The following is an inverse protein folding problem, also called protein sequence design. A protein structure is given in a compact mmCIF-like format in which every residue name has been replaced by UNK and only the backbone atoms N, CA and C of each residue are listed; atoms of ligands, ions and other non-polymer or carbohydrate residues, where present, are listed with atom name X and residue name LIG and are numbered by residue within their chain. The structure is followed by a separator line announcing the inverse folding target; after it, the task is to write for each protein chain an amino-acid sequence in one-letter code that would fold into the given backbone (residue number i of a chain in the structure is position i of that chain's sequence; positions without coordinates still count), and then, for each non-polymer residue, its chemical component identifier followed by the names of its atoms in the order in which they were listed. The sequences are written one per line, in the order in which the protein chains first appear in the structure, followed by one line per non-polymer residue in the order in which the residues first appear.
data_IF_862692388958
#
_entry.id   IF_862692388958
#
_cell.length_a   1.000
_cell.length_b   1.000
_cell.length_c   1.000
_cell.angle_alpha   90.00
_cell.angle_beta   90.00
_cell.angle_gamma   90.00
#
_symmetry.space_group_name_H-M   'P 1'
#
loop_
_entity.id
_entity.type
_entity.pdbx_description
1 polymer ?
#
# COMPACT_ATOMS: atom_id res chain seq x y z
N UNK A 1 6.61 -29.16 13.09
CA UNK A 1 7.43 -28.33 14.16
C UNK A 1 8.19 -27.11 12.84
N UNK A 2 8.27 -25.95 13.38
CA UNK A 2 8.86 -25.14 12.60
C UNK A 2 9.98 -24.41 13.63
N UNK A 3 11.43 -23.78 13.39
CA UNK A 3 12.05 -23.46 13.55
C UNK A 3 12.11 -22.24 13.10
N UNK A 4 12.47 -21.35 13.98
CA UNK A 4 12.75 -19.88 13.99
C UNK A 4 14.34 -19.61 14.00
N UNK A 5 14.94 -19.03 13.48
CA UNK A 5 16.30 -17.95 13.76
C UNK A 5 16.47 -16.67 13.67
N UNK A 6 16.41 -16.30 14.86
CA UNK A 6 17.05 -14.73 14.84
C UNK A 6 18.28 -14.60 15.06
N UNK A 7 19.00 -14.02 14.18
CA UNK A 7 20.37 -13.40 13.47
C UNK A 7 21.70 -13.24 14.70
N UNK A 8 21.15 -13.46 16.12
CA UNK A 8 21.68 -13.13 17.39
C UNK A 8 22.12 -14.28 18.49
N UNK A 9 20.78 -15.16 18.56
CA UNK A 9 20.89 -16.04 19.23
C UNK A 9 21.22 -17.59 18.72
N UNK A 10 21.90 -18.31 19.84
CA UNK A 10 22.77 -19.42 19.17
C UNK A 10 21.58 -20.65 19.37
N UNK A 11 20.52 -20.20 19.93
CA UNK A 11 19.18 -21.31 20.02
C UNK A 11 18.03 -21.09 19.24
N UNK A 12 17.93 -22.59 18.76
CA UNK A 12 16.86 -22.30 17.58
C UNK A 12 15.52 -22.73 18.71
N UNK A 13 14.25 -21.87 18.97
CA UNK A 13 13.22 -22.56 19.06
C UNK A 13 12.29 -23.42 18.23
N UNK A 14 12.41 -24.21 18.66
CA UNK A 14 11.67 -25.11 17.90
C UNK A 14 9.94 -25.06 18.61
N UNK A 15 9.03 -24.46 17.41
CA UNK A 15 7.72 -24.55 17.60
C UNK A 15 6.69 -24.82 17.18
N UNK A 16 5.62 -24.97 17.22
CA UNK A 16 4.25 -25.33 16.45
C UNK A 16 3.52 -24.23 15.70
N UNK A 17 3.13 -24.50 14.54
CA UNK A 17 2.10 -23.64 13.79
C UNK A 17 0.70 -24.12 14.45
N UNK A 18 -0.03 -22.90 14.88
CA UNK A 18 -0.99 -23.20 15.80
C UNK A 18 -2.34 -23.11 14.67
N UNK A 19 -2.29 -22.00 13.55
CA UNK A 19 -3.19 -21.93 12.60
C UNK A 19 -2.37 -21.38 11.72
N UNK A 20 -3.43 -21.84 10.32
CA UNK A 20 -3.13 -21.12 8.63
C UNK A 20 -4.16 -20.33 8.49
N UNK A 21 -3.54 -19.41 7.89
CA UNK A 21 -4.83 -18.58 7.07
C UNK A 21 -5.72 -17.88 8.17
N UNK A 22 -4.99 -17.21 9.52
CA UNK A 22 -5.19 -16.36 10.19
C UNK A 22 -5.64 -15.26 9.77
N UNK A 23 -6.75 -14.68 9.23
CA UNK A 23 -7.49 -13.68 8.75
C UNK A 23 -6.72 -12.51 10.07
N UNK A 24 -6.07 -11.36 10.12
CA UNK A 24 -5.81 -10.19 10.43
C UNK A 24 -5.73 -9.28 9.96
N UNK A 25 -6.21 -8.07 10.82
CA UNK A 25 -6.79 -6.87 10.54
C UNK A 25 -5.70 -6.06 11.19
N UNK A 26 -5.07 -4.82 10.35
CA UNK A 26 -3.89 -4.11 11.03
C UNK A 26 -4.53 -2.90 11.09
N UNK A 27 -3.91 -2.14 11.78
CA UNK A 27 -4.20 -0.86 12.43
C UNK A 27 -4.60 0.24 11.17
N UNK A 28 -4.38 -0.48 9.60
CA UNK A 28 -4.25 0.59 8.64
C UNK A 28 -5.77 -0.08 8.09
N UNK A 29 -6.51 -0.88 8.78
CA UNK A 29 -7.47 -1.90 8.36
C UNK A 29 -7.40 -2.73 6.50
N UNK A 30 -6.30 -3.13 6.43
CA UNK A 30 -5.55 -3.90 5.60
C UNK A 30 -5.49 -5.38 6.52
N UNK A 31 -6.52 -6.00 5.87
CA UNK A 31 -6.65 -8.02 6.47
C UNK A 31 -5.54 -8.62 5.33
N UNK A 32 -4.51 -9.36 6.06
CA UNK A 32 -4.33 -10.39 5.87
C UNK A 32 -3.92 -11.03 6.63
N UNK A 33 -4.21 -12.56 5.57
CA UNK A 33 -3.35 -14.00 6.25
C UNK A 33 -2.63 -14.49 6.66
N UNK A 34 -2.18 -14.84 7.80
CA UNK A 34 -0.89 -15.00 8.34
C UNK A 34 -1.00 -16.60 8.86
N UNK A 35 0.29 -16.87 9.15
CA UNK A 35 0.53 -18.24 10.01
C UNK A 35 0.40 -18.10 11.59
N UNK A 36 0.10 -18.37 11.95
CA UNK A 36 -0.11 -18.50 13.66
C UNK A 36 0.99 -19.58 14.38
N UNK A 37 1.69 -18.95 15.38
CA UNK A 37 2.92 -20.07 16.22
C UNK A 37 2.54 -19.43 17.17
N UNK A 38 2.96 -20.60 18.33
CA UNK A 38 3.50 -20.24 19.78
C UNK A 38 4.51 -19.58 20.06
N UNK A 39 5.51 -19.74 18.90
CA UNK A 39 6.96 -18.80 18.84
C UNK A 39 6.93 -17.61 19.22
N UNK A 40 7.77 -17.52 20.39
CA UNK A 40 7.57 -15.92 21.01
C UNK A 40 8.44 -14.90 19.64
N UNK A 41 7.45 -14.28 19.15
CA UNK A 41 7.75 -13.29 17.88
C UNK A 41 8.26 -11.79 19.02
N UNK A 42 9.10 -11.30 18.85
CA UNK A 42 9.75 -10.19 19.82
C UNK A 42 10.21 -9.34 18.80
N UNK A 43 10.25 -8.44 19.36
CA UNK A 43 11.35 -6.73 18.81
C UNK A 43 12.51 -7.42 18.66
N UNK A 44 13.54 -7.69 16.86
CA UNK A 44 14.28 -8.21 17.33
C UNK A 44 14.61 -9.66 16.23
N UNK A 45 13.66 -10.49 16.20
CA UNK A 45 13.31 -11.47 15.21
C UNK A 45 11.85 -11.01 14.14
N UNK A 46 11.51 -9.91 14.32
CA UNK A 46 10.81 -9.48 13.44
C UNK A 46 11.64 -8.84 11.85
N UNK A 47 11.30 -9.42 10.71
CA UNK A 47 11.61 -9.89 9.55
C UNK A 47 12.51 -10.93 9.12
N UNK A 48 13.04 -11.58 10.33
CA UNK A 48 13.78 -13.12 10.42
C UNK A 48 12.78 -14.04 9.89
N UNK A 49 13.40 -15.31 8.87
CA UNK A 49 12.84 -16.43 8.29
C UNK A 49 12.26 -17.50 9.35
N UNK A 50 10.87 -17.75 9.33
CA UNK A 50 10.29 -19.26 9.66
C UNK A 50 10.20 -20.42 9.17
N UNK A 51 11.26 -21.15 9.22
CA UNK A 51 11.83 -22.44 8.57
C UNK A 51 10.87 -23.78 9.18
N UNK A 52 10.60 -24.48 8.15
CA UNK A 52 10.37 -25.78 8.32
C UNK A 52 11.58 -26.45 8.62
N UNK A 53 11.46 -27.92 9.34
CA UNK A 53 12.33 -28.84 9.61
C UNK A 53 13.24 -29.75 8.62
N UNK A 54 12.83 -29.20 7.28
CA UNK A 54 13.68 -29.32 6.66
C UNK A 54 14.41 -28.39 5.65
N UNK A 55 14.47 -27.24 6.50
CA UNK A 55 15.07 -25.92 6.20
C UNK A 55 14.77 -25.15 5.39
N UNK A 56 13.15 -25.25 4.97
CA UNK A 56 12.67 -24.43 3.72
C UNK A 56 12.24 -23.34 4.39
N UNK A 57 11.94 -22.18 3.79
CA UNK A 57 11.44 -20.86 4.77
C UNK A 57 9.77 -21.21 4.63
N UNK A 58 9.42 -21.04 5.12
CA UNK A 58 7.50 -21.06 4.81
C UNK A 58 7.31 -19.92 5.55
N UNK A 59 7.95 -18.93 5.99
CA UNK A 59 7.22 -17.58 6.55
C UNK A 59 8.47 -16.32 6.44
N UNK A 60 7.72 -15.38 7.06
CA UNK A 60 8.37 -14.43 7.35
C UNK A 60 8.06 -13.59 9.05
N UNK A 61 8.63 -13.68 9.70
CA UNK A 61 7.90 -13.10 11.12
C UNK A 61 8.21 -12.13 11.00
N UNK A 62 6.58 -11.52 11.84
CA UNK A 62 6.11 -10.22 11.91
C UNK A 62 6.07 -9.64 13.67
N UNK A 63 6.97 -9.21 14.35
CA UNK A 63 6.56 -9.00 15.70
C UNK A 63 5.65 -7.54 15.67
N UNK A 64 4.84 -6.76 14.77
CA UNK A 64 4.08 -5.76 15.02
C UNK A 64 2.52 -6.03 15.51
N UNK A 65 2.29 -7.63 15.25
CA UNK A 65 1.11 -8.17 16.06
C UNK A 65 0.82 -8.82 17.30
N UNK A 66 1.45 -7.49 18.17
CA UNK A 66 0.88 -7.94 19.52
C UNK A 66 -0.60 -7.50 19.85
N UNK A 67 -1.30 -8.27 20.04
CA UNK A 67 -2.91 -7.77 20.11
C UNK A 67 -3.41 -7.36 21.46
N UNK A 68 -3.35 -5.91 21.20
CA UNK A 68 -3.62 -5.33 22.89
C UNK A 68 -5.49 -5.73 22.51
N UNK A 69 -5.53 -6.23 23.23
CA UNK A 69 -7.34 -6.77 23.25
C UNK A 69 -7.54 -5.35 24.65
N UNK A 70 -8.38 -4.19 24.15
CA UNK A 70 -8.83 -3.50 25.34
C UNK A 70 -9.09 -3.80 26.85
N UNK A 71 -8.34 -5.09 27.22
CA UNK A 71 -9.16 -5.42 28.61
C UNK A 71 -8.08 -5.70 29.18
N UNK A 72 -6.60 -5.37 28.86
CA UNK A 72 -5.66 -5.17 29.54
C UNK A 72 -4.91 -6.76 29.85
N UNK A 73 -5.53 -7.81 29.52
CA UNK A 73 -4.67 -9.12 29.45
C UNK A 73 -3.64 -8.66 28.08
N UNK A 74 -2.44 -8.98 28.28
CA UNK A 74 -1.33 -9.31 27.54
C UNK A 74 -1.57 -10.70 26.80
N UNK A 75 -2.01 -11.18 25.13
CA UNK A 75 -1.78 -12.24 25.15
C UNK A 75 -0.55 -12.78 24.69
N UNK A 76 0.09 -12.89 25.70
CA UNK A 76 1.69 -13.79 25.20
C UNK A 76 1.87 -15.11 24.88
N UNK A 77 2.63 -15.69 23.88
CA UNK A 77 2.73 -16.72 22.98
C UNK A 77 2.27 -16.66 21.92
N UNK A 78 1.66 -15.87 21.17
CA UNK A 78 1.17 -15.51 20.03
C UNK A 78 1.83 -14.77 19.40
N UNK A 79 2.75 -15.99 17.66
CA UNK A 79 3.22 -15.25 17.00
C UNK A 79 2.70 -14.98 15.69
N UNK A 80 3.09 -14.65 14.63
CA UNK A 80 2.54 -14.31 13.48
C UNK A 80 3.50 -14.03 12.40
N UNK A 81 3.76 -14.93 11.33
CA UNK A 81 4.23 -14.86 10.37
C UNK A 81 3.80 -14.84 9.05
N UNK A 82 4.08 -13.64 7.93
CA UNK A 82 3.70 -13.73 6.32
C UNK A 82 3.53 -14.89 5.82
N UNK A 83 3.08 -15.45 5.17
CA UNK A 83 3.62 -16.75 4.09
C UNK A 83 4.49 -16.26 3.16
N UNK A 84 5.52 -17.31 3.18
CA UNK A 84 6.52 -17.01 1.88
C UNK A 84 5.30 -17.32 0.86
N UNK A 85 4.64 -17.97 -0.05
CA UNK A 85 3.97 -17.69 -1.39
C UNK A 85 3.16 -17.11 -1.35
N UNK A 86 2.76 -16.09 -0.48
CA UNK A 86 2.00 -14.56 -0.81
C UNK A 86 3.08 -13.73 -1.27
N UNK A 87 4.21 -14.02 -0.53
CA UNK A 87 5.43 -12.79 -1.03
C UNK A 87 6.11 -13.18 -1.85
N UNK A 88 6.16 -14.07 -2.49
CA UNK A 88 7.12 -15.11 -3.31
C UNK A 88 7.60 -14.17 -4.30
N UNK A 89 6.46 -13.27 -5.17
CA UNK A 89 6.67 -12.26 -6.26
C UNK A 89 7.37 -11.21 -5.91
N UNK A 90 7.20 -10.92 -4.46
CA UNK A 90 8.06 -9.61 -4.57
C UNK A 90 9.51 -9.91 -3.83
N UNK A 91 9.43 -11.01 -3.31
CA UNK A 91 10.49 -11.29 -2.91
C UNK A 91 11.70 -12.23 -4.36
N UNK A 92 10.96 -12.52 -5.43
CA UNK A 92 11.88 -12.69 -6.69
C UNK A 92 12.02 -11.41 -6.97
N UNK A 93 11.21 -10.62 -7.33
CA UNK A 93 11.26 -9.40 -7.77
C UNK A 93 12.66 -8.11 -7.21
N UNK A 94 12.43 -8.56 -5.47
CA UNK A 94 13.58 -8.15 -4.88
C UNK A 94 15.11 -8.66 -5.34
N UNK A 95 15.40 -10.01 -5.80
CA UNK A 95 16.46 -10.43 -6.36
C UNK A 95 16.69 -10.65 -7.00
N UNK A 96 15.89 -10.18 -8.18
CA UNK A 96 16.30 -10.09 -9.79
C UNK A 96 16.91 -8.61 -9.78
N UNK A 97 15.92 -7.58 -9.37
CA UNK A 97 15.72 -6.26 -9.85
C UNK A 97 16.54 -5.45 -8.76
N UNK A 98 16.65 -5.69 -7.45
CA UNK A 98 17.12 -5.11 -6.29
C UNK A 98 15.82 -3.92 -5.53
N UNK A 99 14.48 -4.35 -6.30
CA UNK A 99 13.65 -3.66 -5.85
C UNK A 99 12.24 -4.17 -6.03
N UNK A 100 11.44 -3.62 -5.36
CA UNK A 100 9.99 -3.83 -5.70
C UNK A 100 9.15 -2.58 -6.85
N UNK A 101 8.91 -2.68 -7.88
CA UNK A 101 8.06 -2.64 -8.43
C UNK A 101 6.75 -2.35 -8.24
N UNK A 102 6.02 -1.21 -8.02
CA UNK A 102 3.85 -0.89 -8.32
C UNK A 102 3.55 -0.52 -9.12
N UNK A 103 2.63 -1.35 -10.11
CA UNK A 103 2.21 -0.11 -11.22
C UNK A 103 1.67 1.10 -10.66
N UNK A 104 1.61 1.96 -11.26
CA UNK A 104 1.10 3.18 -11.11
C UNK A 104 0.78 3.78 -12.59
N UNK A 105 -0.25 5.39 -12.72
CA UNK A 105 -0.36 5.81 -13.10
C UNK A 105 0.47 7.57 -12.73
N UNK A 106 0.22 7.78 -12.08
CA UNK A 106 0.77 9.09 -11.56
C UNK A 106 -0.77 9.98 -10.73
N UNK A 107 -1.74 9.59 -10.39
CA UNK A 107 -2.64 10.30 -9.93
C UNK A 107 -2.55 10.19 -8.42
N UNK A 108 -3.04 11.75 -8.06
CA UNK A 108 -3.79 11.27 -6.67
C UNK A 108 -5.02 11.21 -6.71
N UNK A 109 -5.66 10.60 -5.75
CA UNK A 109 -7.30 10.41 -6.08
C UNK A 109 -8.15 10.82 -4.96
N UNK A 110 -9.31 11.03 -4.86
CA UNK A 110 -9.90 11.06 -3.72
C UNK A 110 -11.76 10.74 -4.27
N UNK A 111 -12.39 9.94 -3.61
CA UNK A 111 -13.76 9.58 -3.97
C UNK A 111 -14.58 11.12 -4.19
N UNK A 112 -15.32 11.02 -5.18
CA UNK A 112 -16.75 12.42 -5.12
C UNK A 112 -17.30 11.97 -4.05
N UNK A 113 -17.88 13.40 -3.56
CA UNK A 113 -18.32 13.50 -2.40
C UNK A 113 -19.79 13.34 -2.42
N UNK A 114 -20.60 12.57 -1.40
CA UNK A 114 -22.27 12.27 -2.09
C UNK A 114 -22.94 13.83 -2.20
N UNK A 115 -22.18 14.65 -1.86
CA UNK A 115 -23.31 16.15 -1.97
C UNK A 115 -22.83 16.47 -3.44
N UNK A 116 -21.48 16.45 -4.16
CA UNK A 116 -21.53 16.46 -5.46
C UNK A 116 -21.95 15.64 -6.21
N UNK A 117 -22.31 14.13 -6.05
CA UNK A 117 -23.09 13.52 -6.71
C UNK A 117 -24.82 13.52 -6.77
N UNK A 118 -24.99 14.06 -5.99
CA UNK A 118 -26.32 15.00 -5.09
C UNK A 118 -26.63 16.39 -6.49
N UNK A 119 -25.69 16.88 -6.98
CA UNK A 119 -26.13 17.76 -7.92
C UNK A 119 -25.57 17.26 -9.16
N UNK A 120 -25.42 15.80 -9.47
CA UNK A 120 -25.57 15.75 -10.46
C UNK A 120 -24.16 15.38 -11.16
N UNK A 121 -22.96 15.51 -10.35
CA UNK A 121 -21.68 15.15 -10.82
C UNK A 121 -21.34 13.26 -10.46
N UNK A 122 -20.82 12.97 -11.37
CA UNK A 122 -21.09 11.57 -11.67
C UNK A 122 -20.10 10.99 -10.59
N UNK A 123 -20.28 9.70 -10.22
CA UNK A 123 -19.67 8.49 -9.31
C UNK A 123 -17.96 8.66 -9.94
N UNK A 124 -17.58 8.13 -8.97
CA UNK A 124 -15.72 7.80 -9.44
C UNK A 124 -14.70 8.59 -8.74
N UNK A 125 -13.49 8.16 -9.04
CA UNK A 125 -12.37 8.83 -9.00
C UNK A 125 -11.95 10.04 -8.98
N UNK A 126 -12.17 11.05 -8.42
CA UNK A 126 -12.28 12.41 -8.54
C UNK A 126 -10.05 13.08 -8.47
N UNK A 127 -9.36 13.24 -9.85
CA UNK A 127 -8.25 13.30 -9.88
C UNK A 127 -7.90 14.46 -8.64
N UNK A 128 -7.55 14.59 -7.57
CA UNK A 128 -6.93 16.07 -6.84
C UNK A 128 -5.70 16.14 -7.79
N UNK A 129 -4.55 16.01 -8.20
CA UNK A 129 -3.08 15.85 -8.61
C UNK A 129 -2.71 15.36 -9.56
N UNK A 130 -2.04 15.78 -10.25
CA UNK A 130 -0.88 14.76 -11.06
C UNK A 130 0.27 14.68 -11.48
N UNK A 131 1.03 13.81 -10.63
CA UNK A 131 2.49 13.53 -10.83
C UNK A 131 3.43 14.49 -11.91
N UNK A 132 3.88 15.44 -11.91
CA UNK A 132 5.04 15.66 -13.21
C UNK A 132 5.63 14.72 -13.60
N UNK A 133 5.80 14.51 -15.38
CA UNK A 133 6.16 13.78 -16.06
C UNK A 133 5.93 12.49 -15.95
N UNK A 134 4.79 12.17 -14.92
CA UNK A 134 4.25 11.22 -15.03
C UNK A 134 2.92 10.11 -15.90
N UNK A 135 2.66 9.06 -16.19
CA UNK A 135 1.35 8.26 -17.19
C UNK A 135 0.91 9.32 -17.43
N UNK A 136 0.28 9.61 -16.49
CA UNK A 136 -1.55 10.58 -16.33
C UNK A 136 -1.18 11.93 -16.63
N UNK A 137 0.02 12.13 -16.49
CA UNK A 137 0.25 13.97 -16.92
C UNK A 137 0.34 13.91 -18.47
N UNK A 138 1.41 12.36 -18.82
CA UNK A 138 1.77 12.31 -20.51
C UNK A 138 0.47 12.27 -21.36
N UNK A 139 -0.41 11.40 -20.64
CA UNK A 139 -2.16 11.18 -21.15
C UNK A 139 -2.51 11.94 -21.72
N UNK A 140 -2.67 13.29 -20.48
CA UNK A 140 -3.54 14.71 -20.60
C UNK A 140 -4.62 14.42 -19.28
N UNK A 141 -4.13 14.03 -18.40
CA UNK A 141 -5.07 13.97 -17.29
C UNK A 141 -4.37 15.34 -16.75
N UNK A 142 -5.73 15.72 -16.05
CA UNK A 142 -5.46 17.12 -15.78
C UNK A 142 -6.02 16.95 -13.68
N UNK A 143 -5.77 17.75 -12.93
CA UNK A 143 -6.56 18.07 -11.52
C UNK A 143 -8.20 18.36 -11.74
N UNK A 144 -8.85 18.23 -11.04
CA UNK A 144 -10.45 18.20 -10.70
C UNK A 144 -10.78 17.06 -12.44
N UNK A 145 -10.17 16.50 -12.84
CA UNK A 145 -11.44 15.31 -13.53
C UNK A 145 -11.87 14.27 -13.02
N UNK A 146 -12.64 13.60 -13.49
CA UNK A 146 -13.40 12.37 -12.46
C UNK A 146 -13.43 11.46 -13.82
N UNK A 147 -12.31 10.24 -13.12
CA UNK A 147 -12.43 9.10 -13.74
C UNK A 147 -13.79 7.88 -13.03
N UNK A 148 -14.20 7.61 -14.10
CA UNK A 148 -15.84 7.46 -13.83
C UNK A 148 -15.56 5.96 -14.31
N UNK A 149 -14.79 5.26 -15.29
CA UNK A 149 -14.79 3.68 -15.92
C UNK A 149 -13.02 3.60 -16.25
N UNK A 150 -12.92 2.31 -16.25
CA UNK A 150 -11.55 1.85 -16.40
C UNK A 150 -11.74 0.65 -17.90
N UNK A 151 -11.38 0.35 -19.03
CA UNK A 151 -11.35 -0.33 -19.91
C UNK A 151 -12.94 -0.66 -19.79
N UNK A 152 -13.55 0.08 -19.78
CA UNK A 152 -15.21 -0.19 -20.07
C UNK A 152 -15.85 -0.04 -18.63
N UNK A 153 -15.33 -0.56 -17.44
CA UNK A 153 -15.87 -0.98 -16.22
C UNK A 153 -15.98 0.12 -15.09
N UNK A 154 -17.00 0.30 -15.46
CA UNK A 154 -17.41 1.61 -13.97
C UNK A 154 -16.94 1.01 -12.45
N UNK A 155 -16.23 2.35 -11.94
CA UNK A 155 -15.55 2.38 -10.70
C UNK A 155 -16.32 3.51 -10.27
N UNK A 156 -16.45 2.95 -8.71
CA UNK A 156 -17.59 3.48 -7.53
C UNK A 156 -16.67 5.23 -6.96
N UNK A 157 -15.57 4.94 -7.20
CA UNK A 157 -14.17 5.26 -6.53
C UNK A 157 -13.11 5.01 -6.44
N UNK A 158 -12.33 5.89 -5.47
CA UNK A 158 -10.51 5.69 -5.63
C UNK A 158 -10.50 3.81 -5.61
N UNK A 159 -10.91 3.08 -4.76
CA UNK A 159 -11.26 1.90 -4.20
C UNK A 159 -10.97 0.94 -5.57
N UNK A 160 -11.84 1.48 -6.41
CA UNK A 160 -11.93 1.02 -7.38
C UNK A 160 -10.70 0.97 -8.33
N UNK A 161 -10.71 1.80 -8.58
CA UNK A 161 -9.53 2.49 -9.74
C UNK A 161 -7.79 1.61 -8.98
N UNK A 162 -7.63 1.86 -7.78
CA UNK A 162 -6.45 1.16 -7.08
C UNK A 162 -6.53 -0.01 -7.43
N UNK A 163 -7.33 -1.01 -7.06
CA UNK A 163 -7.40 -2.32 -7.15
C UNK A 163 -7.55 -2.67 -9.24
N UNK A 164 -8.13 -2.01 -9.91
CA UNK A 164 -7.59 -2.30 -11.39
C UNK A 164 -6.47 -2.28 -12.16
N UNK A 165 -5.24 -1.01 -10.96
CA UNK A 165 -4.00 -0.57 -10.95
C UNK A 165 -3.39 -1.46 -10.60
N UNK A 166 -3.30 -2.32 -9.54
CA UNK A 166 -2.71 -2.86 -8.74
C UNK A 166 -2.58 -4.50 -9.46
N UNK A 167 -3.44 -4.81 -9.98
CA UNK A 167 -3.81 -6.07 -11.39
C UNK A 167 -3.46 -5.48 -12.51
N UNK A 168 -2.35 -4.72 -12.51
CA UNK A 168 -1.69 -4.64 -14.15
C UNK A 168 -0.03 -5.02 -14.14
N UNK A 169 0.26 -4.71 -15.04
CA UNK A 169 1.82 -4.86 -15.45
C UNK A 169 2.37 -3.50 -15.82
N UNK A 170 3.41 -3.15 -15.67
CA UNK A 170 4.18 -1.96 -16.30
C UNK A 170 4.05 -2.12 -17.70
N UNK A 171 3.65 -1.31 -18.47
CA UNK A 171 3.33 -1.38 -19.67
C UNK A 171 2.05 -1.27 -20.04
N UNK A 172 1.46 -2.02 -19.32
CA UNK A 172 -0.26 -2.35 -19.85
C UNK A 172 -1.20 -0.47 -20.16
N UNK A 173 -1.46 -0.78 -21.30
CA UNK A 173 -2.48 0.88 -21.81
C UNK A 173 -3.58 0.23 -21.24
N UNK A 174 -4.30 1.37 -20.26
CA UNK A 174 -5.68 1.29 -19.32
C UNK A 174 -6.17 2.48 -20.51
N UNK A 175 -7.79 2.49 -20.64
CA UNK A 175 -8.90 3.32 -21.73
C UNK A 175 -9.55 4.06 -20.15
N UNK A 176 -9.39 5.07 -19.77
CA UNK A 176 -9.98 6.04 -18.48
C UNK A 176 -11.16 6.44 -19.02
N UNK A 177 -12.42 6.42 -18.53
CA UNK A 177 -13.27 7.49 -19.06
C UNK A 177 -13.45 8.50 -17.84
N UNK A 178 -13.17 9.65 -18.97
CA UNK A 178 -12.77 10.80 -17.39
C UNK A 178 -14.18 11.87 -18.06
N UNK A 179 -14.73 12.30 -16.47
CA UNK A 179 -15.54 13.29 -17.06
C UNK A 179 -14.97 14.53 -16.22
N UNK A 180 -14.98 15.77 -17.43
CA UNK A 180 -14.38 17.05 -17.40
C UNK A 180 -15.00 18.30 -17.73
N UNK A 181 -15.05 19.02 -17.07
CA UNK A 181 -16.36 20.09 -17.41
C UNK A 181 -17.48 20.00 -18.17
N UNK A 182 -18.00 18.97 -17.85
CA UNK A 182 -19.30 18.88 -18.07
C UNK A 182 -19.27 17.61 -19.57
N UNK A 183 -18.07 17.55 -19.79
CA UNK A 183 -18.00 16.79 -20.88
C UNK A 183 -17.49 15.03 -20.72
N UNK A 184 -17.49 13.91 -21.23
CA UNK A 184 -16.73 12.73 -20.90
C UNK A 184 -16.18 12.63 -21.96
N UNK A 185 -14.52 12.41 -21.31
CA UNK A 185 -13.84 12.08 -22.16
C UNK A 185 -13.06 10.78 -22.73
N UNK A 186 -12.29 10.47 -23.56
CA UNK A 186 -12.17 8.77 -23.39
C UNK A 186 -9.96 9.72 -23.57
N UNK A 187 -9.33 8.69 -22.41
CA UNK A 187 -7.84 9.18 -22.25
C UNK A 187 -7.25 7.75 -22.19
N UNK A 188 -6.23 7.92 -22.57
CA UNK A 188 -5.58 6.07 -22.86
C UNK A 188 -4.05 6.58 -21.97
N UNK A 189 -4.23 5.65 -20.91
CA UNK A 189 -2.72 5.87 -20.00
C UNK A 189 -1.80 4.59 -20.07
N UNK A 190 -0.78 4.57 -20.42
CA UNK A 190 0.48 3.59 -20.38
C UNK A 190 0.68 3.55 -18.51
N UNK A 191 0.48 2.27 -17.73
CA UNK A 191 0.98 2.04 -16.66
C UNK A 191 2.14 1.94 -16.76
N UNK A 192 2.75 2.64 -15.43
CA UNK A 192 4.36 2.90 -15.63
C UNK A 192 4.85 2.51 -14.00
N UNK A 193 5.86 1.91 -13.91
CA UNK A 193 6.53 1.28 -13.16
C UNK A 193 7.04 2.23 -11.49
N UNK A 194 6.55 2.20 -10.76
CA UNK A 194 7.09 3.05 -9.13
C UNK A 194 8.25 2.09 -8.19
N UNK A 195 9.06 2.89 -8.38
CA UNK A 195 9.97 1.94 -7.32
C UNK A 195 9.81 2.55 -5.65
N UNK A 196 10.23 1.58 -5.11
CA UNK A 196 10.21 1.84 -3.51
C UNK A 196 11.26 3.32 -3.39
N UNK A 197 12.13 3.27 -4.42
CA UNK A 197 12.99 4.72 -3.83
C UNK A 197 12.31 6.22 -4.55
N UNK A 198 11.62 5.97 -5.40
CA UNK A 198 10.93 7.05 -6.01
C UNK A 198 10.09 7.44 -5.28
N UNK A 199 9.25 6.57 -4.29
CA UNK A 199 8.29 6.81 -3.28
C UNK A 199 8.92 7.31 -2.31
N UNK A 200 9.96 7.11 -1.75
CA UNK A 200 10.39 7.90 -0.44
C UNK A 200 11.03 9.27 -1.16
N UNK A 201 11.47 9.48 -2.16
CA UNK A 201 11.94 10.57 -2.70
C UNK A 201 10.87 11.73 -2.81
N UNK A 202 9.18 11.27 -3.49
CA UNK A 202 8.11 11.75 -3.26
C UNK A 202 7.74 12.22 -1.65
N UNK A 203 7.63 11.38 -0.76
CA UNK A 203 7.42 11.32 0.68
C UNK A 203 8.12 12.76 1.51
N UNK A 204 9.61 12.48 1.07
CA UNK A 204 10.39 13.32 1.55
C UNK A 204 10.07 14.97 1.29
N UNK A 205 9.89 15.22 -0.34
CA UNK A 205 9.87 16.17 -0.90
C UNK A 205 8.14 16.97 -0.11
N UNK A 206 7.38 16.42 -0.36
CA UNK A 206 5.98 15.95 0.64
C UNK A 206 6.37 16.98 1.85
N UNK A 207 7.13 16.19 2.64
CA UNK A 207 7.45 16.73 4.29
C UNK A 207 8.61 17.88 3.98
N UNK A 208 9.31 18.24 3.17
CA UNK A 208 9.94 19.28 2.97
C UNK A 208 8.96 20.80 2.91
N UNK A 209 8.18 20.41 2.12
CA UNK A 209 7.13 21.34 1.51
C UNK A 209 6.04 21.87 2.63
N UNK A 210 5.59 20.69 3.40
CA UNK A 210 5.03 21.11 4.71
C UNK A 210 5.52 21.95 5.44
N UNK A 211 6.88 21.75 6.07
CA UNK A 211 8.10 22.30 6.87
C UNK A 211 8.32 23.59 6.43
N UNK A 212 8.07 24.21 5.35
CA UNK A 212 8.23 25.61 4.32
C UNK A 212 7.21 26.37 4.64
N UNK A 213 6.20 25.76 4.74
CA UNK A 213 4.78 26.44 4.82
C UNK A 213 4.20 26.91 6.88
N UNK A 214 5.15 25.94 7.24
CA UNK A 214 4.90 26.49 8.83
C UNK A 214 6.14 27.55 9.25
N UNK A 215 7.62 27.68 8.12
CA UNK A 215 8.41 28.44 8.73
C UNK A 215 7.83 30.07 8.00
N UNK A 216 6.70 30.31 7.54
CA UNK A 216 6.72 31.88 6.93
C UNK A 216 6.15 32.61 8.33
N UNK A 217 7.16 33.91 8.92
CA UNK A 217 6.74 34.24 10.60
C UNK A 217 5.33 35.62 9.33
N UNK A 218 4.88 35.56 10.39
CA UNK A 218 3.81 36.61 10.70
C UNK A 218 4.21 37.88 10.14
N UNK A 219 4.37 38.32 8.79
CA UNK A 219 4.48 39.79 8.61
C UNK A 219 3.34 40.47 9.01
N UNK A 220 2.49 40.10 9.28
CA UNK A 220 1.13 41.56 9.69
C UNK A 220 1.24 41.59 11.21
N UNK A 221 1.84 41.87 11.97
CA UNK A 221 1.96 42.60 13.09
C UNK A 221 1.01 43.96 13.56
N UNK A 222 0.36 43.82 12.88
CA UNK A 222 -0.96 45.30 13.05
C UNK A 222 -1.17 45.89 14.45
N UNK A 223 0.35 46.15 15.35
CA UNK A 223 -0.09 46.52 16.53
C UNK A 223 -0.94 48.00 16.83
N UNK A 224 -1.51 47.71 17.79
CA UNK A 224 -2.95 49.28 18.28
C UNK A 224 -3.09 48.88 19.36
#
# INVERSE_FOLDING_TARGET
YVSVTGVQTCALPICAVSALDREVTMSNNVTMELIQTDCAINSGNSGGALFNLYGEVIGITNAKYSGSSGSGASIDNIGFAIPINSVRSIVDSIIEKGYVAKPYIGVMVSDVSDEAISYGTPAGAAVVSVTEGGPAEKAGLQANDIITAVDGKEISGKSGLSSIIADCAAGDKLTLSVYRQGQTLTVTVTVGEQTTSALANQQQQQQQQQQQQQTMPDIFGFGG
#
